data_IF_642261957754
#
_entry.id   IF_642261957754
#
_cell.length_a   1.000
_cell.length_b   1.000
_cell.length_c   1.000
_cell.angle_alpha   90.00
_cell.angle_beta   90.00
_cell.angle_gamma   90.00
#
_symmetry.space_group_name_H-M   'P 1'
#
loop_
_entity.id
_entity.type
_entity.pdbx_description
1 polymer ?
#
# COMPACT_ATOMS: atom_id res chain seq x y z
N UNK A 1 3.33 30.35 13.73
CA UNK A 1 2.58 28.81 13.32
C UNK A 1 2.31 28.71 11.31
N UNK A 2 3.46 28.22 11.27
CA UNK A 2 3.40 27.16 9.69
C UNK A 2 4.32 25.76 8.98
N UNK A 3 4.62 25.63 10.79
CA UNK A 3 5.02 23.85 10.52
C UNK A 3 3.81 23.25 9.90
N UNK A 4 2.80 23.06 9.97
CA UNK A 4 1.54 22.42 10.30
C UNK A 4 1.11 21.81 8.50
N UNK A 5 1.15 23.01 7.49
CA UNK A 5 0.73 23.04 6.25
C UNK A 5 0.97 21.68 5.57
N UNK A 6 2.84 21.78 5.70
CA UNK A 6 3.44 20.52 4.97
C UNK A 6 2.81 19.05 5.13
N UNK A 7 2.48 18.41 6.25
CA UNK A 7 1.83 17.58 6.36
C UNK A 7 1.14 16.60 6.11
N UNK A 8 0.06 18.17 5.55
CA UNK A 8 -0.93 17.62 5.43
C UNK A 8 -0.95 17.86 3.75
N UNK A 9 -0.54 18.64 2.97
CA UNK A 9 0.11 18.36 1.82
C UNK A 9 0.59 17.17 1.13
N UNK A 10 1.45 16.54 2.41
CA UNK A 10 2.12 15.64 2.00
C UNK A 10 1.25 13.93 1.93
N UNK A 11 -0.15 14.16 2.77
CA UNK A 11 -0.65 13.21 2.68
C UNK A 11 -2.20 13.05 1.89
N UNK A 12 -2.19 14.25 1.41
CA UNK A 12 -3.38 14.25 0.74
C UNK A 12 -2.45 13.85 -1.14
N UNK A 13 -1.44 14.32 -1.11
CA UNK A 13 -0.66 13.87 -2.29
C UNK A 13 -0.85 12.43 -2.46
N UNK A 14 -0.12 11.61 -0.98
CA UNK A 14 -0.12 10.32 -0.98
C UNK A 14 -1.23 9.76 -1.28
N UNK A 15 -2.48 10.17 -1.08
CA UNK A 15 -3.80 9.82 -1.27
C UNK A 15 -4.36 9.82 -2.27
N UNK A 16 -4.19 11.22 -3.45
CA UNK A 16 -4.00 11.19 -4.37
C UNK A 16 -3.32 10.22 -5.30
N UNK A 17 -2.20 9.81 -4.95
CA UNK A 17 -1.45 8.90 -6.11
C UNK A 17 -1.65 7.17 -5.64
N UNK A 18 -2.39 7.71 -4.76
CA UNK A 18 -2.59 5.92 -4.46
C UNK A 18 -4.36 5.98 -5.03
N UNK A 19 -5.00 6.97 -5.11
CA UNK A 19 -6.34 6.90 -6.06
C UNK A 19 -5.56 6.69 -7.64
N UNK A 20 -4.80 7.14 -7.66
CA UNK A 20 -3.98 6.95 -9.56
C UNK A 20 -3.90 5.61 -9.85
N UNK A 21 -3.41 5.03 -8.49
CA UNK A 21 -3.05 3.71 -9.13
C UNK A 21 -4.04 2.65 -8.63
N UNK A 22 -5.03 3.38 -8.19
CA UNK A 22 -6.69 2.30 -8.17
C UNK A 22 -7.03 2.21 -9.12
N UNK A 23 -7.01 3.24 -9.78
CA UNK A 23 -7.69 3.48 -10.93
C UNK A 23 -6.60 2.30 -12.57
N UNK A 24 -5.68 3.21 -12.13
CA UNK A 24 -4.49 2.37 -12.67
C UNK A 24 -4.56 0.70 -12.61
N UNK A 25 -4.51 0.17 -11.35
CA UNK A 25 -4.86 -1.24 -11.27
C UNK A 25 -5.90 -1.80 -11.46
N UNK A 26 -7.00 -0.92 -11.09
CA UNK A 26 -8.44 -1.99 -11.68
C UNK A 26 -8.41 -2.02 -13.63
N UNK A 27 -7.85 -1.14 -14.06
CA UNK A 27 -7.78 -1.20 -15.59
C UNK A 27 -7.17 -1.83 -16.46
N UNK A 28 -5.71 -2.29 -15.93
CA UNK A 28 -4.65 -2.28 -16.48
C UNK A 28 -3.53 -3.28 -15.55
N UNK A 29 -3.93 -3.51 -14.39
CA UNK A 29 -2.95 -4.10 -13.56
C UNK A 29 -3.26 -5.69 -13.82
N UNK A 30 -2.19 -6.45 -12.98
CA UNK A 30 -2.21 -7.76 -12.89
C UNK A 30 -3.44 -8.35 -12.76
N UNK A 31 -4.64 -7.94 -11.66
CA UNK A 31 -5.41 -8.16 -11.10
C UNK A 31 -6.64 -7.72 -11.66
N UNK A 32 -6.99 -7.41 -12.85
CA UNK A 32 -8.36 -6.73 -13.45
C UNK A 32 -9.69 -7.21 -13.22
N UNK A 33 -9.51 -8.70 -12.62
CA UNK A 33 -10.83 -9.06 -12.76
C UNK A 33 -11.28 -8.94 -10.92
N UNK A 34 -10.53 -8.47 -10.41
CA UNK A 34 -10.75 -8.26 -8.95
C UNK A 34 -11.73 -6.73 -8.82
N UNK A 35 -12.70 -6.40 -7.56
CA UNK A 35 -13.69 -5.60 -7.44
C UNK A 35 -12.48 -3.98 -7.18
N UNK A 36 -12.95 -3.27 -7.45
CA UNK A 36 -12.59 -1.87 -7.33
C UNK A 36 -11.75 -1.57 -5.62
N UNK A 37 -12.71 -2.29 -4.92
CA UNK A 37 -12.41 -2.04 -3.52
C UNK A 37 -10.99 -2.86 -3.03
N UNK A 38 -10.59 -3.74 -3.78
CA UNK A 38 -9.31 -4.50 -3.97
C UNK A 38 -7.99 -3.68 -4.17
N UNK A 39 -8.76 -3.29 -5.42
CA UNK A 39 -7.93 -2.44 -5.72
C UNK A 39 -7.01 -0.83 -5.18
N UNK A 40 -8.13 -0.54 -4.71
CA UNK A 40 -8.13 0.70 -3.72
C UNK A 40 -7.34 0.22 -2.55
N UNK A 41 -8.10 -1.10 -1.84
CA UNK A 41 -6.99 -1.31 -1.16
C UNK A 41 -5.22 -1.43 -1.75
N UNK A 42 -4.89 -1.71 -2.71
CA UNK A 42 -3.14 -1.52 -3.22
C UNK A 42 -3.14 -0.51 -3.17
N UNK A 43 -4.21 0.80 -3.95
CA UNK A 43 -3.97 1.96 -3.90
C UNK A 43 -3.38 2.98 -2.65
N UNK A 44 -3.75 2.38 -1.43
CA UNK A 44 -3.83 2.78 -0.02
C UNK A 44 -2.06 2.47 0.12
N UNK A 45 -1.87 1.23 -0.11
CA UNK A 45 -0.40 1.04 -0.01
C UNK A 45 0.11 0.94 -1.71
N UNK A 46 0.23 2.03 -2.27
CA UNK A 46 1.00 1.72 -3.63
C UNK A 46 2.39 2.00 -3.83
N UNK A 47 3.02 2.64 -2.78
CA UNK A 47 4.37 2.40 -2.53
C UNK A 47 4.76 1.13 -2.41
N UNK A 48 4.44 0.03 -1.69
CA UNK A 48 4.82 -1.39 -1.64
C UNK A 48 4.80 -1.99 -3.03
N UNK A 49 3.50 -1.71 -3.81
CA UNK A 49 3.28 -2.06 -5.10
C UNK A 49 4.31 -1.81 -6.35
N UNK A 50 4.34 -0.85 -6.04
CA UNK A 50 5.77 -0.15 -7.49
C UNK A 50 7.02 -0.30 -7.06
N UNK A 51 7.47 -0.89 -5.84
CA UNK A 51 8.64 -1.26 -5.39
C UNK A 51 8.49 -2.85 -4.63
N UNK A 52 9.07 -3.64 -6.12
CA UNK A 52 9.22 -5.32 -5.49
C UNK A 52 9.67 -5.68 -4.40
N UNK A 53 10.53 -4.96 -3.92
CA UNK A 53 11.70 -5.31 -3.34
C UNK A 53 11.09 -4.96 -1.65
N UNK A 54 10.84 -3.81 -2.03
CA UNK A 54 9.76 -3.71 -0.28
C UNK A 54 8.95 -4.14 -0.37
N UNK A 55 7.69 -4.57 -0.92
CA UNK A 55 6.45 -5.88 -0.64
C UNK A 55 7.32 -7.08 -0.41
N UNK A 56 8.11 -7.62 -0.54
CA UNK A 56 9.03 -8.84 -0.20
C UNK A 56 9.18 -8.80 0.90
N UNK A 57 10.03 -7.70 0.63
CA UNK A 57 10.74 -7.40 2.62
C UNK A 57 9.85 -7.62 3.72
N UNK A 58 8.49 -6.58 3.63
CA UNK A 58 7.28 -6.61 4.63
C UNK A 58 6.51 -7.83 4.85
N UNK A 59 6.26 -8.51 3.88
CA UNK A 59 5.53 -9.90 3.82
C UNK A 59 6.86 -10.91 4.44
N UNK A 60 7.82 -11.18 3.82
CA UNK A 60 8.84 -11.72 4.59
C UNK A 60 9.08 -11.10 6.16
N UNK A 61 8.72 -10.07 7.02
CA UNK A 61 8.79 -9.69 8.14
C UNK A 61 7.50 -9.93 8.80
N UNK A 62 6.47 -9.82 8.07
CA UNK A 62 5.49 -10.11 8.83
C UNK A 62 5.17 -11.83 9.14
N UNK A 63 5.46 -12.60 7.99
CA UNK A 63 5.43 -14.18 7.96
C UNK A 63 6.37 -14.46 9.37
N UNK A 64 7.71 -14.09 9.80
CA UNK A 64 8.65 -14.46 10.74
C UNK A 64 7.93 -13.88 12.07
N UNK A 65 7.15 -12.66 12.29
CA UNK A 65 6.54 -12.13 13.29
C UNK A 65 5.47 -12.48 13.61
N UNK A 66 4.86 -13.58 12.69
CA UNK A 66 3.62 -14.49 12.70
C UNK A 66 4.10 -15.36 13.37
N UNK A 67 5.15 -16.36 12.94
CA UNK A 67 6.02 -17.51 13.71
C UNK A 67 5.91 -17.43 14.90
N UNK A 68 7.21 -16.38 14.84
CA UNK A 68 7.10 -15.73 16.31
C UNK A 68 6.38 -16.27 17.45
N UNK A 69 4.85 -15.00 16.79
CA UNK A 69 4.19 -14.92 17.74
C UNK A 69 3.50 -16.08 18.15
N UNK A 70 3.21 -17.35 16.92
CA UNK A 70 2.78 -18.49 17.43
C UNK A 70 3.51 -19.69 17.99
N UNK A 71 4.84 -19.15 18.07
CA UNK A 71 5.71 -20.35 18.86
C UNK A 71 5.58 -19.68 20.17
N UNK A 72 5.46 -18.50 20.60
CA UNK A 72 5.45 -17.73 21.67
C UNK A 72 4.05 -17.99 22.33
N UNK A 73 3.08 -18.30 21.98
CA UNK A 73 1.72 -18.28 22.26
C UNK A 73 1.35 -20.39 22.57
#
# INVERSE_FOLDING_TARGET
MKRFAWGRWVVVGYFLFGLLYAIYANNWGDEPYRSFAYHLGQGLVWPVMVLPGLGKFIGGLLIVAMVAFVMAS
#
